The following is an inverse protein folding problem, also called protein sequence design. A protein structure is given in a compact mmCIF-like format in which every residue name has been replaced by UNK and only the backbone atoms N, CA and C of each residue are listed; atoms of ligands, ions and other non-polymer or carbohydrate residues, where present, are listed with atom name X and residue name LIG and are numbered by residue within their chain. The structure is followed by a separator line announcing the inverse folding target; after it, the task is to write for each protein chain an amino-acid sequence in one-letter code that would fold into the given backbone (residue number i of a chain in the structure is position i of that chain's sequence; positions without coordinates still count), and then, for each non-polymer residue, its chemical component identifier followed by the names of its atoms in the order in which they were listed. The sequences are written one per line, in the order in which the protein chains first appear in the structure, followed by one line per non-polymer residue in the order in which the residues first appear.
data_IF_874761859489
#
_entry.id   IF_874761859489
#
_cell.length_a   1.000
_cell.length_b   1.000
_cell.length_c   1.000
_cell.angle_alpha   90.00
_cell.angle_beta   90.00
_cell.angle_gamma   90.00
#
_symmetry.space_group_name_H-M   'P 1'
#
loop_
_entity.id
_entity.type
_entity.pdbx_description
1 polymer ?
#
# COMPACT_ATOMS: atom_id res chain seq x y z
N UNK A 1 4.07 -20.92 13.97
CA UNK A 1 4.30 -19.93 13.08
C UNK A 1 2.73 -18.60 13.10
N UNK A 2 3.69 -17.24 12.83
CA UNK A 2 3.01 -16.14 12.46
C UNK A 2 2.49 -15.97 11.27
N UNK A 3 1.18 -15.80 10.66
CA UNK A 3 0.88 -15.61 9.34
C UNK A 3 0.79 -14.15 9.20
N UNK A 4 1.71 -13.68 8.27
CA UNK A 4 1.68 -12.42 7.84
C UNK A 4 0.80 -11.70 6.48
N UNK A 5 0.26 -10.57 6.08
CA UNK A 5 0.06 -10.04 5.01
C UNK A 5 1.13 -9.07 4.59
N UNK A 6 1.11 -9.02 3.32
CA UNK A 6 1.97 -8.38 2.74
C UNK A 6 1.40 -7.31 1.41
N UNK A 7 2.16 -6.04 1.75
CA UNK A 7 1.35 -4.86 0.64
C UNK A 7 2.45 -4.14 -0.40
N UNK A 8 2.44 -4.22 -1.74
CA UNK A 8 3.72 -3.47 -2.30
C UNK A 8 2.55 -2.53 -3.03
N UNK A 9 3.26 -1.07 -2.86
CA UNK A 9 2.75 -0.23 -4.01
C UNK A 9 3.88 0.25 -4.70
N UNK A 10 3.93 0.76 -5.97
CA UNK A 10 4.41 0.47 -6.65
C UNK A 10 4.37 2.10 -7.47
N UNK A 11 5.16 3.30 -7.04
CA UNK A 11 4.43 4.41 -7.91
C UNK A 11 4.34 4.67 -9.48
N UNK A 12 5.07 3.84 -10.14
CA UNK A 12 5.11 3.79 -11.69
C UNK A 12 3.63 3.22 -12.20
N UNK A 13 3.13 1.88 -11.13
CA UNK A 13 2.02 1.26 -11.78
C UNK A 13 1.18 1.74 -11.46
N UNK A 14 0.95 2.92 -9.84
CA UNK A 14 -0.30 3.15 -9.51
C UNK A 14 -1.08 2.45 -8.91
N UNK A 15 -0.34 1.47 -8.96
CA UNK A 15 -1.09 -0.04 -7.99
C UNK A 15 -0.73 -0.25 -6.50
N UNK A 16 -1.83 -0.65 -5.99
CA UNK A 16 -1.67 -1.33 -4.28
C UNK A 16 -1.97 -2.96 -4.68
N UNK A 17 -0.71 -3.59 -4.40
CA UNK A 17 -1.11 -5.03 -4.30
C UNK A 17 -0.76 -6.13 -3.04
N UNK A 18 -2.22 -6.62 -2.05
CA UNK A 18 -2.17 -7.14 -1.26
C UNK A 18 -2.02 -8.66 -1.13
N UNK A 19 -1.17 -9.15 -0.59
CA UNK A 19 -0.89 -10.59 -0.70
C UNK A 19 -1.17 -11.16 0.65
N UNK A 20 -2.35 -11.72 1.02
CA UNK A 20 -2.96 -12.58 2.11
C UNK A 20 -2.80 -13.82 1.85
N UNK A 21 -3.24 -14.67 3.05
CA UNK A 21 -3.20 -15.81 3.08
C UNK A 21 -4.38 -16.77 2.06
N UNK A 22 -5.38 -15.51 1.95
CA UNK A 22 -6.89 -15.88 1.33
C UNK A 22 -6.86 -15.20 -0.51
N UNK A 23 -5.59 -15.21 -1.04
CA UNK A 23 -5.28 -14.94 -1.53
C UNK A 23 -4.52 -13.41 -2.27
N UNK A 24 -4.62 -12.53 -3.61
CA UNK A 24 -3.95 -11.75 -4.20
C UNK A 24 -4.97 -10.73 -4.43
N UNK A 25 -4.95 -9.42 -3.39
CA UNK A 25 -5.95 -8.61 -4.22
C UNK A 25 -4.86 -7.13 -4.75
N UNK A 26 -5.67 -6.73 -5.90
CA UNK A 26 -4.98 -5.71 -6.40
C UNK A 26 -5.91 -4.28 -6.10
N UNK A 27 -5.94 -3.54 -5.97
CA UNK A 27 -6.11 -1.72 -6.04
C UNK A 27 -5.63 -0.63 -7.14
N UNK A 28 -6.04 0.00 -7.76
CA UNK A 28 -5.77 1.05 -8.56
C UNK A 28 -6.24 2.08 -7.51
N UNK A 29 -4.71 2.77 -7.58
CA UNK A 29 -4.42 4.27 -6.85
C UNK A 29 -5.08 5.03 -7.91
N UNK A 30 -6.08 6.35 -7.25
CA UNK A 30 -6.48 6.92 -8.65
C UNK A 30 -6.75 8.25 -7.30
N UNK A 31 -6.20 9.53 -8.02
CA UNK A 31 -6.43 10.79 -7.97
C UNK A 31 -7.90 10.72 -7.20
N UNK A 32 -7.97 11.81 -6.28
CA UNK A 32 -9.02 12.23 -5.64
C UNK A 32 -8.93 13.42 -5.12
N UNK A 33 -9.34 15.14 -5.98
CA UNK A 33 -9.37 16.20 -5.69
C UNK A 33 -10.18 16.67 -4.67
N UNK A 34 -11.28 16.00 -4.07
CA UNK A 34 -12.14 15.69 -2.80
C UNK A 34 -11.17 15.74 -1.75
N UNK A 35 -9.95 15.04 -2.00
CA UNK A 35 -9.15 14.23 -0.64
C UNK A 35 -7.78 15.24 -0.87
N UNK A 36 -7.68 16.48 -1.75
CA UNK A 36 -6.60 17.10 -2.18
C UNK A 36 -5.56 16.38 -2.85
N UNK A 37 -5.94 15.58 -3.84
CA UNK A 37 -4.69 15.18 -4.63
C UNK A 37 -5.16 16.38 -6.14
N UNK A 38 -3.58 16.81 -6.14
CA UNK A 38 -3.73 17.68 -7.07
C UNK A 38 -2.29 16.98 -8.00
N UNK A 39 -1.98 15.37 -8.01
CA UNK A 39 -0.82 14.95 -8.64
C UNK A 39 -1.08 13.84 -8.10
N UNK A 40 -0.70 12.43 -9.43
CA UNK A 40 -0.67 11.41 -8.92
C UNK A 40 0.13 11.25 -7.81
N UNK A 41 1.50 11.74 -7.36
CA UNK A 41 2.08 11.48 -6.34
C UNK A 41 0.95 11.68 -5.05
N UNK A 42 0.37 12.84 -5.34
CA UNK A 42 -0.59 12.83 -3.58
C UNK A 42 -1.59 11.80 -4.11
N UNK A 43 -1.93 11.26 -4.59
CA UNK A 43 -2.62 9.66 -4.14
C UNK A 43 -1.93 8.96 -3.66
N UNK A 44 -0.49 8.70 -4.36
CA UNK A 44 0.56 7.87 -3.78
C UNK A 44 0.76 7.99 -2.23
N UNK A 45 1.28 9.43 -1.66
CA UNK A 45 1.66 9.76 -0.52
C UNK A 45 0.05 9.39 0.01
N UNK A 46 -0.90 9.93 0.09
CA UNK A 46 -2.20 9.70 1.27
C UNK A 46 -2.33 8.27 0.91
N UNK A 47 -2.10 7.23 0.34
CA UNK A 47 -1.93 5.77 0.35
C UNK A 47 -1.46 5.03 1.12
N UNK A 48 0.42 6.26 0.64
CA UNK A 48 1.44 5.77 1.92
C UNK A 48 0.73 5.86 3.31
N UNK A 49 0.60 7.09 3.45
CA UNK A 49 0.13 7.03 5.01
C UNK A 49 -1.10 6.44 5.48
N UNK A 50 -2.30 6.50 4.75
CA UNK A 50 -3.36 5.45 5.09
C UNK A 50 -2.57 3.68 5.22
N UNK A 51 -1.91 2.86 4.70
CA UNK A 51 -1.10 2.13 5.33
C UNK A 51 -0.52 2.22 6.76
N UNK A 52 0.21 3.16 6.97
CA UNK A 52 0.63 3.65 8.30
C UNK A 52 0.05 3.46 9.19
N UNK A 53 -1.29 4.36 8.92
CA UNK A 53 -2.39 4.43 10.15
C UNK A 53 -3.16 3.35 10.05
N UNK A 54 -3.05 2.33 9.08
CA UNK A 54 -3.79 0.70 9.09
C UNK A 54 -2.87 0.10 10.05
N UNK A 55 -1.66 0.09 10.40
CA UNK A 55 -1.36 -0.79 10.98
C UNK A 55 0.00 -1.34 10.26
N UNK A 56 0.53 -1.46 8.81
CA UNK A 56 1.02 -1.66 8.09
C UNK A 56 2.83 -1.57 8.37
N UNK A 57 3.77 -1.83 8.73
CA UNK A 57 4.73 -1.89 8.80
C UNK A 57 5.72 -1.88 7.40
N UNK A 58 6.37 -0.77 7.32
CA UNK A 58 7.31 -0.74 5.58
C UNK A 58 8.88 -1.52 6.09
N UNK A 59 9.19 -2.28 5.31
CA UNK A 59 9.70 -3.31 5.31
C UNK A 59 11.05 -3.23 4.53
N UNK A 60 10.88 -2.33 3.30
CA UNK A 60 11.27 -2.19 1.98
C UNK A 60 11.12 -0.86 1.00
N UNK A 61 11.88 -0.02 0.74
CA UNK A 61 11.53 1.29 0.11
C UNK A 61 12.80 1.16 -1.35
N UNK A 62 12.71 0.47 -2.23
CA UNK A 62 13.35 1.05 -3.28
C UNK A 62 12.73 1.39 -4.69
N UNK A 63 13.85 2.53 -5.00
CA UNK A 63 13.39 3.05 -6.44
C UNK A 63 11.67 2.70 -6.69
N UNK A 64 10.90 3.87 -5.76
CA UNK A 64 9.33 4.17 -6.00
C UNK A 64 8.69 2.72 -5.67
N UNK A 65 9.28 1.52 -5.40
CA UNK A 65 8.48 0.59 -4.38
C UNK A 65 8.46 0.12 -3.07
N UNK A 66 7.60 0.33 -2.62
CA UNK A 66 7.72 0.35 -0.97
C UNK A 66 6.79 -0.75 -0.75
N UNK A 67 7.20 -2.12 0.67
CA UNK A 67 6.89 -2.71 0.72
C UNK A 67 6.40 -2.94 1.85
N UNK A 68 5.48 -3.13 2.25
CA UNK A 68 4.96 -3.31 3.84
C UNK A 68 4.20 -4.82 4.10
N UNK A 69 4.18 -5.12 5.10
CA UNK A 69 3.94 -6.16 5.77
C UNK A 69 2.95 -5.82 7.04
N UNK A 70 1.90 -6.58 7.65
CA UNK A 70 1.12 -6.78 9.23
C UNK A 70 0.91 -8.50 9.67
N UNK A 71 1.25 -8.10 10.61
CA UNK A 71 0.38 -9.82 11.32
C UNK A 71 -0.71 -9.99 10.98
N UNK A 72 -1.48 -11.34 10.27
CA UNK A 72 -2.87 -11.69 10.32
C UNK A 72 -3.29 -12.00 11.63
N UNK A 73 -4.12 -11.22 11.83
CA UNK A 73 -4.80 -11.50 13.55
C UNK A 73 -5.56 -12.75 13.27
N UNK A 74 -5.57 -13.45 14.12
CA UNK A 74 -6.17 -15.04 14.26
C UNK A 74 -7.77 -14.18 14.58
#
# INVERSE_FOLDING_TARGET
MQKWEYCVLAADSRELHTLSPGGRKIRMIRRDEGLGDSSDNDAFNRTFAQLGLDGWEMVNADSGVFWFKRPVEK
#
